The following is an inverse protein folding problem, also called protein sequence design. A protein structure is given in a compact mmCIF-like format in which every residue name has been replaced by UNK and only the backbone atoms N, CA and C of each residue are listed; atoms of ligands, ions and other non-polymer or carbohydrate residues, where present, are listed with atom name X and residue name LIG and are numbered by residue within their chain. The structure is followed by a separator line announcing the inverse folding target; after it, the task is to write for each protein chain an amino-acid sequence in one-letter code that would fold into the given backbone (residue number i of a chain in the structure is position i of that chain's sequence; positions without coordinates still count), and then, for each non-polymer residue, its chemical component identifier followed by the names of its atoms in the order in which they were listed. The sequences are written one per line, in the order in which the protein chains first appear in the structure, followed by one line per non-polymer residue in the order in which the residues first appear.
data_IF_808086138117
#
_entry.id   IF_808086138117
#
_cell.length_a   1.000
_cell.length_b   1.000
_cell.length_c   1.000
_cell.angle_alpha   90.00
_cell.angle_beta   90.00
_cell.angle_gamma   90.00
#
_symmetry.space_group_name_H-M   'P 1'
#
loop_
_entity.id
_entity.type
_entity.pdbx_description
1 polymer ?
#
# COMPACT_ATOMS: atom_id res chain seq x y z
N UNK A 1 7.32 -45.87 -18.90
CA UNK A 1 8.71 -44.74 -18.74
C UNK A 1 8.12 -43.14 -19.23
N UNK A 2 6.76 -43.24 -19.74
CA UNK A 2 6.07 -41.76 -19.85
C UNK A 2 5.41 -41.18 -18.75
N UNK A 3 5.13 -42.33 -17.43
CA UNK A 3 4.64 -41.23 -16.36
C UNK A 3 5.95 -40.30 -15.49
N UNK A 4 6.78 -41.20 -15.97
CA UNK A 4 7.99 -40.05 -15.20
C UNK A 4 8.43 -38.62 -16.12
N UNK A 5 7.98 -38.59 -16.99
CA UNK A 5 8.60 -37.20 -17.69
C UNK A 5 7.86 -36.53 -17.85
N UNK A 6 6.31 -36.91 -17.21
CA UNK A 6 4.90 -36.00 -17.18
C UNK A 6 4.99 -35.05 -15.64
N UNK A 7 5.92 -36.34 -14.87
CA UNK A 7 5.65 -35.79 -13.44
C UNK A 7 6.89 -34.49 -13.37
N UNK A 8 8.07 -34.45 -14.50
CA UNK A 8 9.18 -33.63 -14.36
C UNK A 8 8.87 -31.97 -14.94
N UNK A 9 7.80 -32.53 -16.04
CA UNK A 9 7.68 -30.99 -16.71
C UNK A 9 6.11 -30.61 -16.07
N UNK A 10 5.79 -31.23 -15.60
CA UNK A 10 4.49 -30.41 -14.82
C UNK A 10 5.02 -29.89 -13.31
N UNK A 11 6.09 -30.08 -12.72
CA UNK A 11 6.66 -29.24 -11.69
C UNK A 11 7.16 -27.93 -12.12
N UNK A 12 7.36 -27.99 -12.95
CA UNK A 12 8.61 -26.76 -13.31
C UNK A 12 7.21 -25.85 -14.05
N UNK A 13 6.11 -26.18 -14.80
CA UNK A 13 4.59 -25.43 -14.83
C UNK A 13 3.87 -24.99 -13.68
N UNK A 14 4.38 -25.59 -12.62
CA UNK A 14 3.36 -25.50 -11.29
C UNK A 14 4.56 -24.29 -10.77
N UNK A 15 5.68 -24.55 -10.59
CA UNK A 15 6.62 -23.41 -9.90
C UNK A 15 6.20 -22.25 -10.73
N UNK A 16 6.60 -22.31 -12.18
CA UNK A 16 6.01 -20.56 -12.52
C UNK A 16 4.75 -20.28 -12.87
N UNK A 17 3.93 -21.17 -12.49
CA UNK A 17 2.31 -20.41 -12.61
C UNK A 17 2.09 -19.68 -11.00
N UNK A 18 2.98 -20.41 -9.97
CA UNK A 18 2.88 -19.48 -8.49
C UNK A 18 3.57 -18.08 -8.30
N UNK A 19 4.52 -17.81 -9.18
CA UNK A 19 5.42 -16.65 -9.46
C UNK A 19 4.60 -15.52 -10.08
N UNK A 20 3.79 -16.32 -10.96
CA UNK A 20 3.18 -15.31 -12.19
C UNK A 20 1.47 -14.72 -11.69
N UNK A 21 1.02 -15.23 -10.40
CA UNK A 21 0.01 -15.19 -9.54
C UNK A 21 0.32 -14.32 -8.98
N UNK A 22 1.71 -14.11 -8.30
CA UNK A 22 1.60 -13.25 -7.00
C UNK A 22 2.18 -12.07 -7.85
N UNK A 23 3.09 -11.81 -8.88
CA UNK A 23 3.10 -10.74 -9.54
C UNK A 23 1.80 -9.87 -10.14
N UNK A 24 0.96 -10.71 -10.61
CA UNK A 24 -0.51 -10.03 -10.57
C UNK A 24 -0.96 -9.78 -9.90
N UNK A 25 -1.21 -10.14 -8.28
CA UNK A 25 -1.58 -8.94 -7.19
C UNK A 25 -1.05 -7.91 -7.03
N UNK A 26 0.54 -8.42 -7.20
CA UNK A 26 1.12 -6.83 -6.97
C UNK A 26 0.91 -5.90 -7.52
N UNK A 27 0.78 -6.07 -9.05
CA UNK A 27 0.45 -4.88 -9.64
C UNK A 27 -1.15 -4.76 -9.81
N UNK A 28 -1.91 -5.41 -8.90
CA UNK A 28 -3.11 -4.92 -8.48
C UNK A 28 -3.22 -4.18 -7.53
N UNK A 29 -2.24 -4.64 -6.49
CA UNK A 29 -2.00 -3.35 -5.32
C UNK A 29 -1.60 -2.32 -5.24
N UNK A 30 -0.36 -1.78 -6.27
CA UNK A 30 0.54 -1.04 -6.76
C UNK A 30 -0.87 0.32 -7.72
N UNK A 31 -1.52 -0.55 -8.72
CA UNK A 31 -2.72 -0.15 -9.43
C UNK A 31 -3.73 0.93 -8.39
N UNK A 32 -4.55 0.02 -7.48
CA UNK A 32 -4.78 0.53 -6.46
C UNK A 32 -4.26 1.47 -5.20
N UNK A 33 -2.68 1.73 -5.15
CA UNK A 33 -2.11 2.84 -4.09
C UNK A 33 -2.20 4.19 -5.09
N UNK A 34 -2.24 3.72 -7.26
CA UNK A 34 -1.75 5.00 -7.81
C UNK A 34 -3.48 5.22 -7.92
N UNK A 35 -4.45 4.47 -7.37
CA UNK A 35 -5.61 5.51 -7.69
C UNK A 35 -5.95 6.39 -6.25
N UNK A 36 -5.51 5.59 -5.16
CA UNK A 36 -5.28 6.15 -3.94
C UNK A 36 -4.63 7.63 -3.91
N UNK A 37 -3.17 7.51 -4.61
CA UNK A 37 -2.40 8.53 -4.99
C UNK A 37 -3.63 10.04 -5.79
N UNK A 38 -4.12 9.45 -6.49
CA UNK A 38 -5.02 10.47 -7.64
C UNK A 38 -6.00 10.90 -6.82
N UNK A 39 -6.80 10.14 -5.88
CA UNK A 39 -8.09 10.31 -5.13
C UNK A 39 -7.22 11.34 -3.81
N UNK A 40 -6.70 10.66 -3.45
CA UNK A 40 -5.54 12.25 -2.57
C UNK A 40 -4.88 13.61 -2.95
N UNK A 41 -5.01 13.24 -4.45
CA UNK A 41 -4.77 14.24 -4.85
C UNK A 41 -5.65 15.46 -4.92
N UNK A 42 -6.69 14.88 -5.77
CA UNK A 42 -8.12 15.44 -5.91
C UNK A 42 -8.64 15.86 -4.60
N UNK A 43 -8.35 15.54 -3.22
CA UNK A 43 -8.79 15.78 -1.92
C UNK A 43 -8.49 17.18 -2.05
N UNK A 44 -6.82 17.38 -1.50
CA UNK A 44 -5.88 18.36 -1.38
C UNK A 44 -6.05 19.32 -2.30
N UNK A 45 -6.57 19.28 -3.70
CA UNK A 45 -7.00 20.34 -4.82
C UNK A 45 -8.41 21.10 -4.04
N UNK A 46 -9.26 19.90 -3.76
CA UNK A 46 -10.50 20.47 -3.26
C UNK A 46 -10.62 21.47 -1.86
N UNK A 47 -9.87 20.65 -0.78
CA UNK A 47 -9.72 21.10 0.74
C UNK A 47 -8.38 21.88 0.94
N UNK A 48 -7.75 21.99 0.11
CA UNK A 48 -6.08 22.65 1.06
C UNK A 48 -5.45 21.91 1.38
N UNK A 49 -5.63 20.64 2.19
CA UNK A 49 -4.80 19.20 2.85
C UNK A 49 -4.86 18.43 2.53
N UNK A 50 -4.30 17.27 2.51
CA UNK A 50 -4.72 15.89 2.79
C UNK A 50 -5.60 15.37 3.67
N UNK A 51 -6.45 14.28 3.96
CA UNK A 51 -7.29 13.57 4.82
C UNK A 51 -6.33 13.14 6.41
N UNK A 52 -6.73 13.84 7.32
CA UNK A 52 -6.10 13.49 8.81
C UNK A 52 -6.79 11.84 8.88
N UNK A 53 -5.47 11.49 9.44
CA UNK A 53 -5.77 9.96 9.66
C UNK A 53 -6.42 10.00 10.75
N UNK A 54 -7.51 8.84 10.62
CA UNK A 54 -8.15 8.68 12.10
C UNK A 54 -7.76 7.75 13.15
N UNK A 55 -6.44 7.43 12.82
CA UNK A 55 -5.76 6.47 13.71
C UNK A 55 -7.02 5.11 13.55
N UNK A 56 -7.65 4.80 13.46
CA UNK A 56 -8.71 3.72 13.28
C UNK A 56 -8.24 1.79 12.76
N UNK A 57 -7.22 1.84 12.60
CA UNK A 57 -6.25 1.23 12.08
C UNK A 57 -4.93 0.36 13.30
N UNK A 58 -4.05 -0.30 12.37
CA UNK A 58 -3.36 -0.98 13.04
C UNK A 58 -2.27 0.03 13.70
N UNK A 59 -1.81 0.39 14.98
CA UNK A 59 -0.70 0.63 15.14
C UNK A 59 -0.11 2.56 15.17
N UNK A 60 -1.56 2.99 15.00
CA UNK A 60 -1.79 4.49 14.87
C UNK A 60 -1.86 4.74 13.13
N UNK A 61 -2.20 3.46 12.61
CA UNK A 61 -2.29 4.16 10.94
C UNK A 61 -3.43 3.73 10.95
N UNK A 62 -4.04 4.53 9.57
CA UNK A 62 -5.55 4.21 9.34
C UNK A 62 -5.00 3.03 8.54
N UNK A 63 -5.52 1.88 8.36
CA UNK A 63 -4.91 0.53 7.63
C UNK A 63 -6.47 0.15 6.94
N UNK A 64 -6.67 -0.79 5.87
CA UNK A 64 -7.71 -1.22 5.03
C UNK A 64 -8.09 -2.53 6.21
N UNK A 65 -7.66 -2.96 7.45
CA UNK A 65 -8.21 -3.80 7.84
C UNK A 65 -9.50 -3.81 8.39
N UNK A 66 -9.63 -2.50 8.77
CA UNK A 66 -10.42 -2.10 9.85
C UNK A 66 -12.16 -1.73 8.73
N UNK A 67 -12.10 -1.54 7.72
CA UNK A 67 -13.08 -1.48 6.71
C UNK A 67 -13.01 0.37 6.58
N UNK A 68 -12.43 1.04 7.65
CA UNK A 68 -12.62 2.22 7.22
C UNK A 68 -11.62 3.05 6.65
N UNK A 69 -11.02 2.48 5.31
CA UNK A 69 -9.77 3.06 5.05
C UNK A 69 -9.94 4.58 4.50
N UNK A 70 -9.29 5.69 5.01
CA UNK A 70 -9.14 6.70 4.79
C UNK A 70 -10.38 7.60 4.62
N UNK A 71 -11.54 7.32 5.01
CA UNK A 71 -12.94 7.15 5.36
C UNK A 71 -13.72 8.81 4.82
N UNK A 72 -12.41 10.08 4.10
CA UNK A 72 -12.69 11.20 3.95
C UNK A 72 -12.77 10.73 2.14
N UNK A 73 -12.15 10.13 2.00
CA UNK A 73 -11.69 9.87 0.51
C UNK A 73 -13.16 9.01 -0.07
N UNK A 74 -13.53 8.31 0.45
CA UNK A 74 -15.30 7.53 0.15
C UNK A 74 -16.47 8.35 0.03
N UNK A 75 -16.42 9.45 1.70
CA UNK A 75 -17.12 10.14 2.04
C UNK A 75 -17.58 11.45 1.14
N UNK A 76 -16.09 11.54 0.34
CA UNK A 76 -16.26 13.30 -0.68
C UNK A 76 -16.57 12.29 -1.64
N UNK A 77 -16.86 11.22 -2.38
CA UNK A 77 -16.98 9.97 -3.40
C UNK A 77 -15.75 10.50 -4.26
N UNK A 78 -14.51 10.69 -3.73
CA UNK A 78 -13.33 10.50 -4.95
C UNK A 78 -12.77 8.84 -4.85
N UNK A 79 -13.47 8.21 -4.28
CA UNK A 79 -13.06 6.60 -4.26
C UNK A 79 -14.93 6.21 -4.36
N UNK A 80 -15.03 5.18 -4.77
CA UNK A 80 -16.26 4.38 -5.12
C UNK A 80 -16.35 3.83 -3.45
N UNK A 81 -15.10 2.88 -2.81
CA UNK A 81 -15.51 2.13 -1.99
C UNK A 81 -14.09 1.61 -1.07
N UNK A 82 -14.14 1.94 0.34
CA UNK A 82 -12.55 1.44 0.76
C UNK A 82 -11.96 0.33 0.07
N UNK A 83 -10.02 0.39 -0.03
CA UNK A 83 -9.77 -0.57 -0.71
C UNK A 83 -9.53 -1.19 0.74
N UNK A 84 -9.68 -2.88 -0.06
CA UNK A 84 -9.60 -4.33 0.97
C UNK A 84 -8.73 -5.06 -0.22
N UNK A 85 -7.60 -5.51 0.96
CA UNK A 85 -6.96 -6.89 -0.40
C UNK A 85 -7.16 -8.32 -0.09
N UNK A 86 -7.96 -8.60 -0.58
CA UNK A 86 -8.66 -10.06 -0.26
C UNK A 86 -7.74 -11.18 0.31
N UNK A 87 -6.87 -11.06 0.22
CA UNK A 87 -5.28 -12.03 0.05
C UNK A 87 -4.70 -12.07 1.63
N UNK A 88 -4.92 -11.00 2.01
CA UNK A 88 -4.46 -10.35 3.59
C UNK A 88 -5.38 -10.18 4.26
N UNK A 89 -5.86 -11.23 5.20
CA UNK A 89 -7.13 -11.09 6.37
C UNK A 89 -6.27 -11.11 7.62
N UNK A 90 -5.72 -10.41 7.81
CA UNK A 90 -5.55 -9.50 8.99
C UNK A 90 -5.96 -8.63 9.68
N UNK A 91 -6.19 -7.67 10.80
CA UNK A 91 -7.08 -7.16 11.61
C UNK A 91 -6.01 -5.48 10.88
N UNK A 92 -5.02 -5.51 10.42
CA UNK A 92 -4.13 -4.44 9.99
C UNK A 92 -4.56 -4.13 8.32
N UNK A 93 -4.90 -5.29 7.99
CA UNK A 93 -4.86 -4.88 6.36
C UNK A 93 -3.70 -4.89 5.48
N UNK A 94 -3.09 -4.80 4.56
CA UNK A 94 -2.13 -5.06 3.92
C UNK A 94 -1.71 -3.18 3.34
N UNK A 95 -2.89 -2.17 3.39
CA UNK A 95 -2.50 -0.76 3.53
C UNK A 95 -2.17 0.02 4.12
N UNK A 96 -1.77 1.09 4.33
CA UNK A 96 -1.47 1.79 5.87
C UNK A 96 -1.45 3.22 5.23
N UNK A 97 -1.96 4.04 5.89
CA UNK A 97 -2.08 5.75 5.08
C UNK A 97 -2.17 6.26 6.80
N UNK A 98 -1.02 7.38 6.84
CA UNK A 98 -1.19 8.70 7.83
C UNK A 98 -0.77 9.95 7.02
N UNK A 99 -1.07 10.65 7.93
CA UNK A 99 -0.84 12.28 7.54
C UNK A 99 0.05 12.50 9.13
N UNK A 100 1.39 13.43 8.68
CA UNK A 100 1.91 14.33 9.64
C UNK A 100 2.07 16.02 9.57
N UNK A 101 1.87 16.20 10.77
CA UNK A 101 1.62 17.78 10.90
C UNK A 101 3.15 18.17 10.73
N UNK A 102 3.24 19.30 9.96
CA UNK A 102 4.24 20.66 9.92
C UNK A 102 5.39 20.22 10.94
N UNK A 103 6.38 19.48 10.93
CA UNK A 103 7.54 20.15 11.94
C UNK A 103 7.72 18.44 12.18
N UNK A 104 7.38 17.78 11.78
CA UNK A 104 6.92 15.97 12.33
C UNK A 104 8.01 15.24 11.58
N UNK A 105 9.07 14.28 12.22
CA UNK A 105 10.18 13.39 12.10
C UNK A 105 11.26 14.17 10.95
N UNK A 106 11.48 15.68 11.51
CA UNK A 106 12.74 16.67 10.69
C UNK A 106 11.88 17.28 9.84
N UNK A 107 11.05 16.86 8.83
CA UNK A 107 10.13 17.58 8.25
C UNK A 107 9.70 18.62 7.89
N UNK A 108 9.99 20.04 7.24
CA UNK A 108 9.24 21.43 7.84
C UNK A 108 7.86 21.53 7.55
N UNK A 109 7.21 20.94 6.22
CA UNK A 109 5.99 20.86 5.51
C UNK A 109 5.30 19.40 6.38
N UNK A 110 3.80 19.54 6.48
CA UNK A 110 2.82 18.50 6.40
C UNK A 110 3.00 17.63 5.48
N UNK A 111 2.83 16.43 5.44
CA UNK A 111 2.92 15.48 4.50
C UNK A 111 2.32 14.03 4.83
N UNK A 112 2.12 13.30 3.67
CA UNK A 112 1.39 12.00 4.11
C UNK A 112 2.23 11.17 3.66
N UNK A 113 2.17 10.07 3.94
CA UNK A 113 2.92 8.44 3.87
C UNK A 113 1.52 7.93 3.73
N UNK A 114 1.65 6.91 2.82
CA UNK A 114 0.99 6.07 2.05
C UNK A 114 1.66 4.57 2.08
N UNK A 115 1.41 3.44 2.18
CA UNK A 115 2.13 1.97 2.13
C UNK A 115 1.89 0.99 2.03
N UNK A 116 2.21 -0.45 1.61
CA UNK A 116 1.81 -1.43 1.51
C UNK A 116 2.98 -2.16 2.38
N UNK A 117 1.94 -3.00 3.08
CA UNK A 117 2.91 -3.92 4.25
C UNK A 117 3.68 -5.35 3.65
N UNK A 118 3.16 -5.84 2.85
CA UNK A 118 3.54 -6.91 2.15
C UNK A 118 2.95 -7.27 0.96
N UNK A 119 4.25 -7.42 0.10
CA UNK A 119 4.13 -7.29 -1.59
C UNK A 119 4.25 -9.17 -1.62
N UNK A 120 3.75 -9.56 -2.71
CA UNK A 120 4.13 -11.50 -2.34
C UNK A 120 5.60 -11.68 -3.39
N UNK A 121 5.94 -10.67 -4.30
CA UNK A 121 7.10 -10.76 -5.32
C UNK A 121 8.22 -10.54 -5.11
N UNK A 122 8.68 -9.71 -4.03
CA UNK A 122 9.91 -9.17 -3.73
C UNK A 122 10.35 -9.25 -2.11
N UNK A 123 11.41 -9.51 -2.14
CA UNK A 123 11.91 -8.54 -0.30
C UNK A 123 11.43 -7.32 -0.01
N UNK A 124 11.57 -6.87 1.32
CA UNK A 124 11.52 -5.82 1.36
C UNK A 124 12.94 -4.80 1.46
N UNK A 125 13.04 -3.69 0.75
CA UNK A 125 12.27 -2.74 -0.20
C UNK A 125 11.67 -3.32 -1.45
N UNK A 126 10.18 -3.40 -1.78
CA UNK A 126 9.59 -4.02 -3.24
C UNK A 126 10.49 -2.86 -4.54
N UNK A 127 11.18 -3.37 -5.31
CA UNK A 127 11.79 -2.26 -6.18
C UNK A 127 11.51 -1.19 -6.92
N UNK A 128 10.04 -1.31 -7.17
CA UNK A 128 9.05 -0.10 -7.67
C UNK A 128 8.98 0.77 -6.83
N UNK A 129 9.10 0.70 -4.89
CA UNK A 129 8.60 1.59 -4.27
C UNK A 129 9.53 2.82 -4.57
N UNK A 130 8.95 4.16 -4.29
CA UNK A 130 9.61 5.60 -4.58
C UNK A 130 10.14 5.60 -3.27
N UNK A 131 9.89 4.86 -2.37
CA UNK A 131 10.33 5.64 -0.93
C UNK A 131 9.63 6.81 -0.23
N UNK A 132 9.65 7.24 0.98
CA UNK A 132 9.47 8.37 1.71
C UNK A 132 10.28 8.18 2.79
N UNK A 133 10.91 9.37 3.77
CA UNK A 133 12.45 9.45 3.84
C UNK A 133 11.62 11.26 4.76
N UNK A 134 12.00 11.11 6.05
CA UNK A 134 12.31 12.35 6.29
C UNK A 134 13.48 12.59 7.05
N UNK A 135 14.46 13.57 7.94
CA UNK A 135 15.78 13.95 8.59
C UNK A 135 15.63 12.48 9.24
N UNK A 136 14.62 12.52 10.51
CA UNK A 136 14.61 11.37 11.68
C UNK A 136 14.05 9.78 11.26
N UNK A 137 13.22 9.82 10.12
CA UNK A 137 12.76 8.66 10.11
C UNK A 137 12.39 8.38 8.56
N UNK A 138 12.75 6.99 8.28
CA UNK A 138 12.83 6.35 7.41
C UNK A 138 11.91 5.32 7.39
N UNK A 139 10.51 5.45 6.32
CA UNK A 139 9.61 4.50 6.39
C UNK A 139 9.43 3.75 5.23
N UNK A 140 10.38 3.58 4.40
CA UNK A 140 11.21 2.27 3.74
C UNK A 140 11.59 1.57 4.43
N UNK A 141 12.39 1.52 5.32
CA UNK A 141 12.58 0.22 6.03
C UNK A 141 11.44 -0.33 6.97
N UNK A 142 10.12 0.37 6.99
CA UNK A 142 8.51 -0.10 7.66
C UNK A 142 7.72 -0.86 6.90
N UNK A 143 7.87 -0.71 5.58
CA UNK A 143 7.11 -1.11 4.69
C UNK A 143 7.51 -1.41 3.06
N UNK A 144 6.94 -2.73 2.82
CA UNK A 144 7.58 -3.20 1.53
C UNK A 144 7.65 -2.11 0.36
N UNK A 145 6.86 -1.41 0.05
CA UNK A 145 6.23 -0.44 -0.97
C UNK A 145 5.90 1.20 0.02
N UNK A 146 6.10 1.75 -0.65
CA UNK A 146 5.95 3.77 0.39
C UNK A 146 6.25 4.73 -0.36
N UNK A 147 5.39 5.40 -0.76
CA UNK A 147 5.11 6.60 -1.07
C UNK A 147 4.44 7.59 -0.19
N UNK A 148 4.96 9.33 0.11
CA UNK A 148 4.96 10.41 0.42
C UNK A 148 4.82 11.53 -0.22
N UNK A 149 3.91 12.47 0.06
CA UNK A 149 4.31 13.71 -0.24
C UNK A 149 3.85 14.73 0.65
N UNK A 150 4.57 15.81 0.13
CA UNK A 150 4.71 16.98 1.00
C UNK A 150 2.80 17.70 0.71
N UNK A 151 2.43 18.27 1.59
CA UNK A 151 1.06 19.48 1.26
C UNK A 151 1.61 20.64 0.38
#
# INVERSE_FOLDING_TARGET
MVIAIIGILSSVVLASLKTARAKARDAKRLSAMHQMQIALEFYHDSFGRYPNSDYAGCGGWDSSGNGTFITPLVSNKFLPAHLLDPTINNSCGNYAYYRYPAGNAGCVNAFYVLGVRDMEGSGNPYPSSPGWSCPSRNWQSEFDWVIGKFE
#
